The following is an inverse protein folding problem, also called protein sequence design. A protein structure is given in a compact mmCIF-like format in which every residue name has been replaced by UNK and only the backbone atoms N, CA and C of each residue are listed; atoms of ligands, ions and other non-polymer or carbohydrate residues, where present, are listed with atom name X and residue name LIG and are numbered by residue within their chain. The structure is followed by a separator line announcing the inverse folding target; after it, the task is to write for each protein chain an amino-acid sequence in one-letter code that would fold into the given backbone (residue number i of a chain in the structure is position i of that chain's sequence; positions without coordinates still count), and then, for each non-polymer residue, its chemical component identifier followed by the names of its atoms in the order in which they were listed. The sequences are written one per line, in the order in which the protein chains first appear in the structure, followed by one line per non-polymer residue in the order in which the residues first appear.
data_IF_032391981452
#
_entry.id   IF_032391981452
#
_cell.length_a   1.000
_cell.length_b   1.000
_cell.length_c   1.000
_cell.angle_alpha   90.00
_cell.angle_beta   90.00
_cell.angle_gamma   90.00
#
_symmetry.space_group_name_H-M   'P 1'
#
loop_
_entity.id
_entity.type
_entity.pdbx_description
1 polymer ?
#
# COMPACT_ATOMS: atom_id res chain seq x y z
N UNK A 1 4.91 -6.71 39.03
CA UNK A 1 3.53 -5.90 39.26
C UNK A 1 3.15 -5.38 38.20
N UNK A 2 2.64 -6.22 37.53
CA UNK A 2 1.97 -5.81 35.80
C UNK A 2 1.37 -4.75 36.00
N UNK A 3 1.93 -3.39 35.22
CA UNK A 3 0.72 -2.22 34.87
C UNK A 3 0.17 -2.53 33.90
N UNK A 4 -1.06 -2.27 34.40
CA UNK A 4 -1.94 -2.36 32.98
C UNK A 4 -2.27 -1.80 31.89
N UNK A 5 -1.98 -2.36 30.68
CA UNK A 5 -3.00 -2.31 29.48
C UNK A 5 -3.72 -1.29 29.30
N UNK A 6 -2.95 -0.06 29.12
CA UNK A 6 -4.06 0.88 28.42
C UNK A 6 -3.82 1.54 26.92
N UNK A 7 -3.31 0.14 25.82
CA UNK A 7 -3.20 0.57 24.55
C UNK A 7 -4.20 -0.22 23.15
N UNK A 8 -5.29 -0.54 23.78
CA UNK A 8 -6.11 -1.15 23.27
C UNK A 8 -7.71 0.18 22.69
N UNK A 9 -7.18 1.15 22.93
CA UNK A 9 -8.05 2.40 22.12
C UNK A 9 -7.19 3.31 21.30
N UNK A 10 -6.27 2.46 20.64
CA UNK A 10 -5.61 3.82 19.25
C UNK A 10 -6.98 3.52 18.27
N UNK A 11 -7.40 5.41 18.27
CA UNK A 11 -7.86 5.30 16.96
C UNK A 11 -7.27 4.69 15.55
N UNK A 12 -5.91 4.92 14.99
CA UNK A 12 -5.36 4.11 14.34
C UNK A 12 -5.72 2.64 13.59
N UNK A 13 -5.20 2.03 14.86
CA UNK A 13 -5.97 0.37 15.08
C UNK A 13 -6.93 0.08 14.35
N UNK A 14 -8.17 0.73 14.81
CA UNK A 14 -9.83 0.91 14.05
C UNK A 14 -9.59 0.57 12.78
N UNK A 15 -8.85 1.72 12.09
CA UNK A 15 -8.82 2.28 10.74
C UNK A 15 -8.36 1.16 9.95
N UNK A 16 -7.34 0.73 9.89
CA UNK A 16 -6.20 -0.44 9.60
C UNK A 16 -7.37 -1.56 10.15
N UNK A 17 -8.18 -2.59 11.15
CA UNK A 17 -8.44 -3.12 11.19
C UNK A 17 -10.37 -3.19 10.35
N UNK A 18 -11.08 -1.74 10.34
CA UNK A 18 -11.90 -2.08 9.62
C UNK A 18 -11.59 -1.89 7.96
N UNK A 19 -10.22 -1.66 7.36
CA UNK A 19 -9.91 -1.71 5.90
C UNK A 19 -9.91 -3.44 6.23
N UNK A 20 -9.35 -4.28 6.87
CA UNK A 20 -9.35 -5.76 6.57
C UNK A 20 -10.69 -6.34 6.83
N UNK A 21 -11.34 -6.18 7.77
CA UNK A 21 -12.77 -6.51 7.52
C UNK A 21 -13.63 -5.97 6.19
N UNK A 22 -13.20 -4.84 5.36
CA UNK A 22 -14.09 -4.46 4.40
C UNK A 22 -13.70 -5.12 3.58
N UNK A 23 -12.45 -6.04 3.36
CA UNK A 23 -11.73 -7.40 2.45
C UNK A 23 -12.95 -7.86 2.03
N UNK A 24 -13.18 -8.93 2.92
CA UNK A 24 -14.47 -9.69 2.81
C UNK A 24 -15.72 -9.30 1.92
N UNK A 25 -16.01 -7.84 2.50
CA UNK A 25 -17.55 -6.90 1.97
C UNK A 25 -16.80 -6.99 0.36
N UNK A 26 -15.74 -6.70 0.38
CA UNK A 26 -15.50 -6.29 -1.45
C UNK A 26 -15.32 -7.03 -2.14
N UNK A 27 -14.91 -8.39 -1.74
CA UNK A 27 -15.11 -9.50 -2.17
C UNK A 27 -16.63 -10.49 -2.38
N UNK A 28 -16.97 -10.08 -1.74
CA UNK A 28 -18.95 -10.47 -1.44
C UNK A 28 -19.63 -9.98 -2.67
N UNK A 29 -18.92 -8.26 -3.19
CA UNK A 29 -19.72 -7.40 -4.13
C UNK A 29 -19.05 -7.89 -5.45
N UNK A 30 -17.82 -8.02 -5.32
CA UNK A 30 -17.30 -8.70 -6.35
C UNK A 30 -17.94 -9.91 -6.74
N UNK A 31 -17.98 -10.66 -6.41
CA UNK A 31 -18.76 -12.42 -6.80
C UNK A 31 -20.03 -12.20 -6.99
N UNK A 32 -21.09 -11.25 -6.42
CA UNK A 32 -22.29 -11.07 -6.91
C UNK A 32 -22.30 -9.87 -7.92
N UNK A 33 -20.83 -9.66 -8.73
CA UNK A 33 -20.97 -9.01 -10.30
C UNK A 33 -22.04 -7.49 -9.77
N UNK A 34 -21.49 -6.84 -8.56
CA UNK A 34 -21.85 -5.50 -8.75
C UNK A 34 -21.07 -4.28 -8.39
N UNK A 35 -20.27 -4.14 -9.68
CA UNK A 35 -19.62 -3.15 -9.87
C UNK A 35 -19.43 -1.63 -8.81
N UNK A 36 -20.26 -1.23 -8.97
CA UNK A 36 -20.86 0.45 -8.07
C UNK A 36 -20.86 -0.22 -6.63
N UNK A 37 -20.98 -1.00 -6.33
CA UNK A 37 -21.15 -1.38 -4.53
C UNK A 37 -19.27 -1.71 -3.95
N UNK A 38 -18.84 -2.11 -5.29
CA UNK A 38 -17.55 -2.56 -5.05
C UNK A 38 -16.55 -1.14 -4.94
N UNK A 39 -16.84 -0.35 -6.13
CA UNK A 39 -16.15 0.95 -6.28
C UNK A 39 -16.81 1.60 -5.03
N UNK A 40 -17.87 2.10 -4.70
CA UNK A 40 -18.49 2.71 -3.96
C UNK A 40 -17.82 2.49 -2.29
N UNK A 41 -17.51 0.92 -1.93
CA UNK A 41 -16.92 0.72 -0.66
C UNK A 41 -15.67 1.05 -0.50
N UNK A 42 -14.73 0.42 -1.91
CA UNK A 42 -13.44 0.93 -1.92
C UNK A 42 -12.98 2.78 -2.16
N UNK A 43 -14.08 3.26 -2.58
CA UNK A 43 -13.37 4.97 -2.16
C UNK A 43 -13.65 5.12 -0.84
N UNK A 44 -14.82 4.43 -0.41
CA UNK A 44 -15.16 4.93 1.19
C UNK A 44 -13.92 4.21 1.99
N UNK A 45 -13.37 3.10 1.92
CA UNK A 45 -12.02 2.50 2.68
C UNK A 45 -10.76 3.71 2.25
N UNK A 46 -10.46 4.53 1.30
CA UNK A 46 -9.68 5.05 0.89
C UNK A 46 -9.47 6.45 1.43
N UNK A 47 -10.95 6.71 1.81
CA UNK A 47 -11.17 8.37 2.51
C UNK A 47 -10.96 7.67 3.72
N UNK A 48 -11.70 6.70 4.89
CA UNK A 48 -11.57 6.64 5.56
C UNK A 48 -9.69 6.85 6.40
N UNK A 49 -9.18 5.83 5.83
CA UNK A 49 -7.60 5.40 5.57
C UNK A 49 -7.14 7.13 5.35
N UNK A 50 -7.50 8.42 4.73
CA UNK A 50 -6.77 9.91 4.57
C UNK A 50 -7.12 10.11 5.65
N UNK A 51 -8.70 10.01 6.34
CA UNK A 51 -9.02 10.50 6.96
C UNK A 51 -8.15 10.52 8.73
N UNK A 52 -8.04 8.77 9.00
CA UNK A 52 -7.91 8.61 10.22
C UNK A 52 -6.30 8.58 10.25
N UNK A 53 -5.34 8.86 9.14
CA UNK A 53 -3.99 9.01 8.75
C UNK A 53 -3.82 10.77 9.23
N UNK A 54 -4.91 11.48 9.10
CA UNK A 54 -4.90 12.97 9.21
C UNK A 54 -5.37 13.02 10.94
N UNK A 55 -5.81 12.48 11.64
CA UNK A 55 -6.02 12.68 12.51
C UNK A 55 -5.43 11.74 13.90
N UNK A 56 -4.76 11.17 13.16
CA UNK A 56 -3.55 10.03 14.21
C UNK A 56 -2.45 11.52 14.39
N UNK A 57 -2.28 11.62 13.31
CA UNK A 57 -0.97 13.02 12.83
C UNK A 57 -0.98 14.51 13.81
N UNK A 58 -2.52 14.87 14.37
CA UNK A 58 -3.01 15.74 14.69
C UNK A 58 -3.14 15.41 16.28
N UNK A 59 -3.86 14.22 16.81
CA UNK A 59 -3.31 14.36 18.14
C UNK A 59 -2.48 12.89 18.10
N UNK A 60 -0.82 13.29 17.41
CA UNK A 60 0.19 12.66 18.21
C UNK A 60 -0.43 11.29 18.48
N UNK A 61 -0.67 10.41 17.92
CA UNK A 61 -0.91 8.92 18.35
C UNK A 61 -0.50 7.90 17.28
N UNK A 62 0.68 7.74 17.28
CA UNK A 62 1.71 7.38 16.45
C UNK A 62 2.51 6.41 16.90
N UNK A 63 1.68 4.78 16.87
CA UNK A 63 2.51 3.96 17.53
C UNK A 63 2.76 3.10 16.57
N UNK A 64 3.94 1.89 17.33
CA UNK A 64 4.62 0.79 16.24
C UNK A 64 4.06 0.31 15.96
N UNK A 65 2.69 -0.62 16.96
CA UNK A 65 2.11 -1.24 16.46
C UNK A 65 0.66 -1.21 15.79
N UNK A 66 0.38 0.47 16.04
CA UNK A 66 -0.52 0.94 14.48
C UNK A 66 0.13 1.00 13.29
N UNK A 67 1.23 1.52 13.12
CA UNK A 67 2.34 1.40 11.57
C UNK A 67 2.35 0.47 11.36
N UNK A 68 2.28 -1.02 11.84
CA UNK A 68 2.62 -2.62 11.30
C UNK A 68 1.20 -2.96 10.87
N UNK A 69 0.25 -2.22 11.42
CA UNK A 69 -1.12 -3.03 11.43
C UNK A 69 -2.00 -1.82 10.07
N UNK A 70 -1.63 -1.10 10.22
CA UNK A 70 -1.92 -0.16 8.78
C UNK A 70 -0.88 -0.85 7.74
N UNK A 71 0.44 -1.53 7.19
CA UNK A 71 0.78 -1.77 6.19
C UNK A 71 0.24 -2.84 5.67
N UNK A 72 -0.18 -3.92 6.96
CA UNK A 72 -1.01 -5.12 6.70
C UNK A 72 -2.66 -4.60 6.34
N UNK A 73 -3.27 -3.78 6.97
CA UNK A 73 -4.46 -2.77 6.14
C UNK A 73 -3.96 -2.51 4.37
N UNK A 74 -3.58 -1.81 4.13
CA UNK A 74 -3.07 -1.46 2.90
C UNK A 74 -2.79 -2.58 1.96
N UNK A 75 -1.79 -3.62 2.76
CA UNK A 75 -2.07 -4.61 1.64
C UNK A 75 -2.52 -5.65 1.52
N UNK A 76 -3.80 -5.60 2.27
CA UNK A 76 -4.94 -6.33 1.80
C UNK A 76 -6.29 -6.11 1.05
N UNK A 77 -5.88 -4.51 1.20
CA UNK A 77 -6.42 -3.89 0.21
C UNK A 77 -6.60 -3.89 -1.46
N UNK A 78 -5.02 -3.69 -1.48
CA UNK A 78 -4.29 -3.40 -2.49
C UNK A 78 -4.42 -5.09 -3.02
N UNK A 79 -4.18 -5.56 -2.53
CA UNK A 79 -4.60 -7.00 -3.00
C UNK A 79 -6.00 -7.37 -3.25
N UNK A 80 -6.93 -6.84 -2.68
CA UNK A 80 -8.19 -7.00 -2.81
C UNK A 80 -9.12 -6.49 -4.22
N UNK A 81 -8.08 -5.51 -4.09
CA UNK A 81 -8.36 -4.46 -5.52
C UNK A 81 -7.66 -5.04 -6.89
N UNK A 82 -6.87 -6.01 -6.85
CA UNK A 82 -5.95 -6.87 -7.97
C UNK A 82 -7.01 -7.85 -8.03
N UNK A 83 -7.66 -8.61 -7.16
CA UNK A 83 -8.34 -9.82 -7.69
C UNK A 83 -9.52 -9.38 -7.59
N UNK A 84 -10.04 -9.16 -7.28
CA UNK A 84 -11.03 -8.62 -7.43
C UNK A 84 -11.42 -7.34 -9.09
N UNK A 85 -10.49 -6.90 -9.22
CA UNK A 85 -10.66 -6.46 -10.66
C UNK A 85 -10.63 -7.56 -11.56
N UNK A 86 -10.01 -8.26 -11.68
CA UNK A 86 -10.24 -9.20 -11.97
C UNK A 86 -11.51 -10.57 -12.42
N UNK A 87 -11.94 -10.35 -11.30
CA UNK A 87 -13.76 -10.85 -11.16
C UNK A 87 -14.68 -10.32 -11.83
N UNK A 88 -14.22 -8.94 -11.51
CA UNK A 88 -15.34 -7.70 -12.07
C UNK A 88 -15.33 -7.49 -13.49
N UNK A 89 -14.22 -7.45 -14.11
CA UNK A 89 -13.62 -6.66 -15.46
C UNK A 89 -12.47 -7.75 -15.96
N UNK A 90 -12.87 -9.07 -15.97
CA UNK A 90 -11.74 -9.82 -16.80
C UNK A 90 -11.21 -9.18 -17.88
N UNK A 91 -12.10 -8.98 -18.90
CA UNK A 91 -11.68 -8.14 -20.19
C UNK A 91 -11.09 -7.15 -20.09
N UNK A 92 -11.05 -6.07 -19.24
CA UNK A 92 -10.34 -4.88 -19.05
C UNK A 92 -9.27 -4.93 -18.75
N UNK A 93 -9.19 -6.13 -17.51
CA UNK A 93 -7.78 -6.33 -16.99
C UNK A 93 -6.91 -7.11 -18.44
N UNK A 94 -7.29 -7.38 -19.28
CA UNK A 94 -6.94 -7.87 -20.27
C UNK A 94 -6.38 -6.93 -21.15
N UNK A 95 -7.44 -6.12 -21.56
CA UNK A 95 -6.87 -5.19 -22.38
C UNK A 95 -5.69 -4.15 -21.55
N UNK A 96 -5.50 -3.77 -20.33
CA UNK A 96 -4.50 -3.56 -19.46
C UNK A 96 -3.61 -4.55 -18.81
N UNK A 97 -3.70 -5.06 -19.60
CA UNK A 97 -2.46 -6.26 -19.37
C UNK A 97 -1.44 -5.92 -18.82
N UNK A 98 -0.47 -5.00 -19.85
CA UNK A 98 0.92 -4.70 -19.21
C UNK A 98 0.32 -3.73 -17.83
N UNK A 99 0.11 -2.59 -17.79
CA UNK A 99 -0.05 -2.04 -16.57
C UNK A 99 -0.51 -2.47 -15.24
N UNK A 100 -1.13 -4.00 -15.74
CA UNK A 100 -1.47 -4.39 -14.89
C UNK A 100 -0.55 -5.29 -13.88
N UNK A 101 0.50 -6.43 -15.00
CA UNK A 101 1.43 -6.86 -14.82
C UNK A 101 2.62 -5.86 -13.66
N UNK A 102 2.78 -5.16 -15.11
CA UNK A 102 4.05 -3.90 -14.20
C UNK A 102 3.43 -3.28 -12.51
N UNK A 103 2.43 -3.07 -12.51
CA UNK A 103 1.66 -2.70 -10.73
C UNK A 103 1.99 -3.80 -9.96
N UNK A 104 1.26 -5.06 -10.18
CA UNK A 104 1.43 -6.31 -9.56
C UNK A 104 2.97 -6.63 -9.04
N UNK A 105 3.67 -6.78 -10.21
CA UNK A 105 5.50 -7.04 -9.88
C UNK A 105 5.46 -6.15 -9.21
N UNK A 106 5.46 -4.42 -9.60
CA UNK A 106 6.27 -3.74 -8.79
C UNK A 106 5.68 -3.40 -7.57
N UNK A 107 4.73 -4.23 -7.05
CA UNK A 107 4.22 -4.42 -5.00
C UNK A 107 4.55 -5.51 -4.62
N UNK A 108 5.23 -6.75 -5.87
CA UNK A 108 5.66 -8.16 -5.57
C UNK A 108 7.46 -8.02 -5.24
N UNK A 109 7.96 -7.99 -6.52
CA UNK A 109 9.05 -7.41 -6.22
C UNK A 109 9.95 -7.22 -5.53
N UNK A 110 9.44 -5.84 -4.68
CA UNK A 110 9.79 -5.52 -3.25
C UNK A 110 10.64 -6.57 -2.02
N UNK A 111 9.16 -6.40 -2.11
CA UNK A 111 9.01 -7.89 -0.83
C UNK A 111 9.64 -8.98 -0.79
N UNK A 112 9.48 -9.46 -2.29
CA UNK A 112 10.44 -10.64 -2.59
C UNK A 112 12.03 -10.41 -1.84
N UNK A 113 12.44 -9.58 -2.35
CA UNK A 113 14.00 -8.72 -2.53
C UNK A 113 13.86 -8.65 -0.97
N UNK A 114 13.27 -7.94 -0.45
CA UNK A 114 13.44 -7.96 1.15
C UNK A 114 13.33 -8.87 1.93
N UNK A 115 12.31 -10.01 1.49
CA UNK A 115 12.43 -11.25 2.32
C UNK A 115 14.01 -12.39 1.93
N UNK A 116 14.36 -12.21 1.03
CA UNK A 116 15.60 -12.90 0.59
C UNK A 116 16.95 -12.51 1.47
N UNK A 117 16.87 -11.07 1.74
CA UNK A 117 18.58 -10.57 2.04
C UNK A 117 18.09 -10.25 3.46
N UNK A 118 16.42 -10.36 4.06
CA UNK A 118 16.79 -9.83 5.52
C UNK A 118 15.54 -11.15 5.98
N UNK A 119 15.00 -12.03 5.45
CA UNK A 119 14.24 -12.99 5.97
C UNK A 119 13.00 -12.33 6.78
N UNK A 120 12.36 -11.07 6.39
CA UNK A 120 11.54 -10.45 6.70
C UNK A 120 11.30 -9.60 5.75
N UNK A 121 9.43 -9.41 5.66
CA UNK A 121 9.05 -8.22 4.85
C UNK A 121 9.35 -6.99 4.94
N UNK A 122 9.67 -6.39 4.68
CA UNK A 122 10.35 -4.89 4.81
C UNK A 122 9.48 -4.30 4.01
N UNK A 123 8.96 -3.03 4.15
CA UNK A 123 7.82 -2.50 3.92
C UNK A 123 8.47 -0.96 4.38
N UNK A 124 8.91 -0.22 2.81
CA UNK A 124 10.00 1.10 2.72
C UNK A 124 9.13 2.11 2.94
N UNK A 125 8.41 3.06 3.43
CA UNK A 125 7.70 4.58 3.21
C UNK A 125 8.36 5.52 2.35
N UNK A 126 8.71 5.65 1.28
CA UNK A 126 9.55 5.93 0.83
C UNK A 126 8.36 7.13 0.16
N UNK A 127 8.85 8.96 -0.07
CA UNK A 127 7.73 9.82 -0.75
C UNK A 127 7.30 8.86 -2.39
N UNK A 128 8.49 8.62 -2.64
CA UNK A 128 8.29 7.42 -4.37
C UNK A 128 6.46 6.80 -4.57
N UNK A 129 6.76 5.96 -3.01
CA UNK A 129 5.97 4.35 -3.17
C UNK A 129 4.32 5.18 -2.48
N UNK A 130 4.22 6.43 -1.43
CA UNK A 130 3.12 6.41 -1.36
C UNK A 130 2.29 8.14 -2.39
N UNK A 131 3.21 8.35 -3.23
CA UNK A 131 3.05 8.57 -4.42
C UNK A 131 2.03 7.86 -5.47
N UNK A 132 2.96 6.58 -5.97
CA UNK A 132 2.39 5.63 -6.68
C UNK A 132 1.29 5.21 -6.42
N UNK A 133 1.43 4.99 -4.55
CA UNK A 133 -0.07 4.24 -4.39
C UNK A 133 -1.19 4.75 -4.45
N UNK A 134 -1.35 6.67 -4.52
CA UNK A 134 -2.31 7.22 -4.35
C UNK A 134 -2.60 7.39 -5.86
N UNK A 135 -1.80 7.42 -7.12
CA UNK A 135 -1.68 7.19 -8.37
C UNK A 135 -2.53 6.52 -8.91
N UNK A 136 -2.03 5.16 -8.34
CA UNK A 136 -2.50 3.51 -8.19
C UNK A 136 -3.81 3.95 -8.29
N UNK A 137 -4.16 4.14 -6.77
CA UNK A 137 -5.79 3.89 -6.28
C UNK A 137 -6.79 5.12 -7.02
N UNK A 138 -6.00 5.92 -7.61
CA UNK A 138 -7.13 6.92 -8.40
C UNK A 138 -7.10 6.59 -9.91
N UNK A 139 -5.96 6.23 -10.41
CA UNK A 139 -5.94 5.27 -11.83
C UNK A 139 -7.00 4.08 -11.55
N UNK A 140 -7.05 3.34 -10.57
CA UNK A 140 -8.27 2.23 -10.64
C UNK A 140 -9.24 2.66 -11.02
N UNK A 141 -9.66 3.86 -9.89
CA UNK A 141 -11.07 4.46 -10.16
C UNK A 141 -11.38 4.44 -10.77
N UNK A 142 -10.59 5.26 -11.94
CA UNK A 142 -10.73 6.15 -13.28
C UNK A 142 -10.96 5.26 -14.45
N UNK A 143 -10.09 3.98 -14.29
CA UNK A 143 -10.18 2.91 -15.04
C UNK A 143 -11.52 2.00 -15.41
N UNK A 144 -11.38 1.54 -13.92
CA UNK A 144 -13.22 0.74 -13.75
C UNK A 144 -14.11 1.30 -13.41
N UNK A 145 -14.24 2.62 -13.31
CA UNK A 145 -15.63 3.45 -13.34
C UNK A 145 -15.82 3.26 -14.90
N UNK A 146 -15.02 3.67 -15.91
CA UNK A 146 -15.03 3.71 -17.43
C UNK A 146 -14.74 5.00 -17.97
N UNK A 147 -14.14 5.91 -16.95
CA UNK A 147 -14.12 7.24 -17.04
C UNK A 147 -12.62 7.75 -17.91
N UNK A 148 -11.55 7.15 -17.52
CA UNK A 148 -9.86 7.30 -18.31
C UNK A 148 -9.27 6.43 -18.02
N UNK A 149 -8.80 5.77 -19.13
CA UNK A 149 -7.80 4.53 -18.90
C UNK A 149 -6.29 5.40 -18.57
N UNK A 150 -5.88 6.06 -19.36
CA UNK A 150 -4.57 6.90 -19.77
C UNK A 150 -4.10 6.97 -17.85
N UNK A 151 -4.55 7.30 -16.83
CA UNK A 151 -4.01 7.66 -15.70
C UNK A 151 -3.77 6.19 -14.73
N UNK A 152 -4.48 4.83 -15.12
CA UNK A 152 -4.02 3.95 -14.79
C UNK A 152 -2.54 3.33 -15.42
N UNK A 153 -2.15 3.55 -16.34
CA UNK A 153 -0.80 3.47 -17.38
C UNK A 153 0.04 4.17 -16.66
N UNK A 154 -0.12 5.47 -15.84
CA UNK A 154 0.96 6.22 -15.48
C UNK A 154 0.98 6.25 -13.78
N UNK A 155 -0.03 5.30 -14.01
CA UNK A 155 -0.07 4.38 -12.32
C UNK A 155 1.39 3.60 -12.23
N UNK A 156 1.34 2.64 -13.69
CA UNK A 156 2.03 1.66 -13.57
C UNK A 156 3.34 2.08 -13.83
N UNK A 157 4.00 3.47 -14.17
CA UNK A 157 4.81 3.76 -14.82
C UNK A 157 5.97 3.95 -13.06
N UNK A 158 4.84 5.29 -12.55
CA UNK A 158 4.85 5.40 -10.66
C UNK A 158 5.06 4.18 -10.51
N UNK A 159 4.75 3.12 -10.46
CA UNK A 159 4.78 1.78 -9.55
C UNK A 159 6.21 1.15 -9.50
N UNK A 160 6.49 1.46 -10.90
CA UNK A 160 7.55 0.59 -11.67
C UNK A 160 9.07 1.56 -10.73
N UNK A 161 9.41 2.81 -11.19
CA UNK A 161 10.27 3.91 -10.38
C UNK A 161 10.02 3.33 -9.06
N UNK A 162 8.64 3.44 -8.24
CA UNK A 162 8.81 3.41 -6.92
C UNK A 162 9.34 1.86 -6.40
N UNK A 163 9.32 1.00 -7.28
CA UNK A 163 9.58 -0.17 -6.69
C UNK A 163 11.25 -0.31 -7.37
N UNK A 164 12.12 -0.08 -7.81
CA UNK A 164 13.10 -0.04 -7.92
C UNK A 164 14.33 1.13 -7.44
N UNK A 165 13.71 2.33 -6.63
CA UNK A 165 13.51 2.95 -5.89
C UNK A 165 13.86 1.81 -4.25
N UNK A 166 13.15 1.18 -3.84
CA UNK A 166 12.55 0.37 -2.88
C UNK A 166 13.53 -0.64 -2.78
N UNK A 167 13.84 -1.62 -3.86
CA UNK A 167 14.83 -2.63 -4.57
C UNK A 167 16.27 -1.89 -4.18
N UNK A 168 16.26 -0.77 -4.85
CA UNK A 168 17.79 -0.05 -4.42
C UNK A 168 18.33 0.31 -3.28
N UNK A 169 17.19 0.97 -2.48
CA UNK A 169 17.33 0.84 -0.87
C UNK A 169 17.29 -0.45 -0.50
N UNK A 170 17.02 -1.09 -0.42
CA UNK A 170 16.91 -2.81 0.09
C UNK A 170 17.98 -3.27 0.01
N UNK A 171 18.87 -3.50 -1.13
CA UNK A 171 20.85 -3.67 -1.69
C UNK A 171 21.19 -2.82 -0.91
N UNK A 172 21.38 -1.59 -1.08
CA UNK A 172 22.26 -0.92 -0.61
C UNK A 172 22.27 -0.84 1.46
N UNK A 173 21.36 -0.70 1.97
CA UNK A 173 21.38 -0.68 3.19
C UNK A 173 21.58 -2.29 3.71
N UNK A 174 22.62 -1.82 4.64
CA UNK A 174 23.31 -2.98 5.40
C UNK A 174 22.56 -3.71 6.85
N UNK A 175 21.50 -2.66 7.57
CA UNK A 175 20.66 -2.72 8.04
C UNK A 175 19.28 -2.55 7.95
N UNK A 176 18.17 -3.64 8.40
CA UNK A 176 17.01 -3.09 8.14
C UNK A 176 16.41 -1.87 8.92
N UNK A 177 16.63 -0.31 8.41
CA UNK A 177 15.61 1.22 8.84
C UNK A 177 14.64 1.22 8.54
N UNK A 178 13.73 1.29 9.41
CA UNK A 178 12.37 1.35 9.50
C UNK A 178 11.93 2.52 8.91
N UNK A 179 12.97 3.69 8.91
CA UNK A 179 12.39 5.16 8.61
C UNK A 179 13.07 5.52 7.33
N UNK A 180 13.12 4.88 6.43
CA UNK A 180 13.90 5.70 5.10
C UNK A 180 13.35 5.85 4.48
N UNK A 181 13.21 7.45 4.44
CA UNK A 181 12.53 8.43 3.84
C UNK A 181 12.84 8.40 1.81
N UNK A 182 13.94 8.38 1.35
CA UNK A 182 14.78 8.19 0.73
C UNK A 182 15.52 7.36 0.23
N UNK A 183 16.44 6.70 -1.13
CA UNK A 183 17.83 6.32 -1.60
C UNK A 183 18.79 7.41 -0.70
N UNK A 184 18.34 8.94 -1.00
CA UNK A 184 19.32 9.84 -0.20
C UNK A 184 19.94 9.80 1.27
N UNK A 185 18.48 9.54 1.99
CA UNK A 185 18.97 9.06 3.38
C UNK A 185 19.92 8.20 3.65
N UNK A 186 19.70 6.93 3.13
CA UNK A 186 20.53 5.74 3.27
C UNK A 186 21.70 5.63 2.81
N UNK A 187 22.41 6.67 1.98
CA UNK A 187 23.50 6.79 1.15
C UNK A 187 24.29 8.17 2.17
N UNK A 188 23.65 8.73 3.16
CA UNK A 188 24.23 9.70 4.55
C UNK A 188 24.50 8.88 5.93
N UNK A 189 23.72 7.63 6.23
CA UNK A 189 23.86 6.85 7.38
C UNK A 189 25.48 5.68 6.33
N UNK A 190 25.25 5.14 5.14
CA UNK A 190 26.74 4.28 5.51
C UNK A 190 27.69 5.48 5.25
N UNK A 191 27.71 6.48 4.96
CA UNK A 191 28.79 7.83 5.12
C UNK A 191 29.50 7.83 6.82
N UNK A 192 28.04 8.08 7.39
CA UNK A 192 29.07 8.24 9.07
C UNK A 192 28.99 6.79 9.55
N UNK A 193 28.91 5.85 9.29
CA UNK A 193 29.25 4.48 10.08
C UNK A 193 30.42 3.62 9.37
N UNK A 194 31.58 4.67 8.58
CA UNK A 194 32.51 4.71 7.99
C UNK A 194 33.56 5.86 8.26
N UNK A 195 33.42 6.72 9.35
CA UNK A 195 33.91 7.25 10.28
C UNK A 195 34.31 7.54 11.60
#
# INVERSE_FOLDING_TARGET
MFSANRDIYNLPNFVSFVRILLAPVLFYFAFIQEPVWFLAILMFSGFTDILDGFIARVFNQITETGSRLDSWGDFTIYSTMAICAWILWPELVLQELTSYIVIVTSIISPIIVGLVKYRRITSYHTWMVKVAVVVTFVGYILLFAGWLDWPFRVAAVFSAVAATEEIAITLLSQHEHVDVRSVWTVLKYNKQDQG
#
